data_IF_257253642856
#
_entry.id   IF_257253642856
#
_cell.length_a   1.000
_cell.length_b   1.000
_cell.length_c   1.000
_cell.angle_alpha   90.00
_cell.angle_beta   90.00
_cell.angle_gamma   90.00
#
_symmetry.space_group_name_H-M   'P 1'
#
loop_
_entity.id
_entity.type
_entity.pdbx_description
1 polymer ?
#
# COMPACT_ATOMS: atom_id res chain seq x y z
N UNK A 1 -16.85 19.97 75.62
CA UNK A 1 -15.90 20.48 77.38
C UNK A 1 -15.99 22.30 76.98
N UNK A 2 -15.45 22.75 75.48
CA UNK A 2 -15.70 24.07 75.77
C UNK A 2 -16.96 24.72 75.33
N UNK A 3 -17.77 24.32 74.85
CA UNK A 3 -19.07 25.00 74.73
C UNK A 3 -19.55 25.24 76.50
N UNK A 4 -19.26 23.92 77.08
CA UNK A 4 -19.88 23.67 78.86
C UNK A 4 -19.06 25.04 79.39
N UNK A 5 -18.07 25.59 79.32
CA UNK A 5 -17.21 26.66 79.98
C UNK A 5 -17.45 27.95 79.69
N UNK A 6 -17.79 27.95 78.08
CA UNK A 6 -18.48 29.27 77.63
C UNK A 6 -19.65 29.73 78.25
N UNK A 7 -20.59 28.95 78.38
CA UNK A 7 -21.25 28.80 78.81
C UNK A 7 -21.58 28.84 80.67
N UNK A 8 -21.11 28.44 81.56
CA UNK A 8 -20.85 29.06 82.84
C UNK A 8 -19.93 30.12 82.65
N UNK A 9 -19.31 30.48 82.08
CA UNK A 9 -18.47 31.45 82.40
C UNK A 9 -19.84 33.36 82.01
N UNK A 10 -20.57 32.69 80.55
CA UNK A 10 -21.58 33.72 81.00
C UNK A 10 -22.34 33.65 81.95
N UNK A 11 -22.94 33.01 82.37
CA UNK A 11 -23.79 32.47 83.69
C UNK A 11 -23.17 33.11 84.74
N UNK A 12 -21.87 33.23 85.27
CA UNK A 12 -21.25 33.47 86.24
C UNK A 12 -20.88 35.49 85.59
N UNK A 13 -20.70 35.38 85.07
CA UNK A 13 -20.77 37.24 84.17
C UNK A 13 -21.57 38.18 83.97
N UNK A 14 -22.61 37.25 83.77
CA UNK A 14 -24.39 37.70 84.16
C UNK A 14 -24.67 38.05 85.27
N UNK A 15 -24.73 37.52 86.53
CA UNK A 15 -24.94 37.20 87.71
C UNK A 15 -24.71 38.84 87.98
N UNK A 16 -23.28 38.55 87.85
CA UNK A 16 -22.57 39.96 88.80
C UNK A 16 -22.86 41.24 87.89
N UNK A 17 -23.24 40.91 87.04
CA UNK A 17 -23.99 42.03 86.08
C UNK A 17 -25.84 42.50 86.18
N UNK A 18 -25.69 41.64 86.53
CA UNK A 18 -27.63 41.52 87.15
C UNK A 18 -28.28 42.87 88.19
N UNK A 19 -26.78 43.00 89.41
CA UNK A 19 -26.95 44.06 90.09
C UNK A 19 -27.21 44.97 90.15
N UNK A 20 -26.04 45.50 89.46
CA UNK A 20 -25.49 46.71 88.73
C UNK A 20 -26.68 46.93 87.37
N UNK A 21 -26.87 46.14 86.76
CA UNK A 21 -28.33 46.60 86.16
C UNK A 21 -29.75 47.00 86.23
N UNK A 22 -30.27 46.07 87.58
CA UNK A 22 -30.88 46.54 88.55
C UNK A 22 -30.72 48.01 89.07
N UNK A 23 -30.08 48.30 89.42
CA UNK A 23 -29.13 49.68 90.10
C UNK A 23 -29.52 50.59 88.69
N UNK A 24 -29.16 50.46 88.01
CA UNK A 24 -29.35 51.41 86.66
C UNK A 24 -30.89 51.70 86.13
N UNK A 25 -31.69 50.68 86.25
CA UNK A 25 -33.34 50.82 86.58
C UNK A 25 -33.85 51.95 87.60
N UNK A 26 -34.59 52.87 86.98
CA UNK A 26 -34.76 53.46 88.83
C UNK A 26 -36.10 52.79 88.92
N UNK A 27 -36.45 53.14 90.28
CA UNK A 27 -37.71 52.55 91.12
C UNK A 27 -38.73 52.69 90.50
N UNK A 28 -39.96 52.24 90.96
CA UNK A 28 -41.27 53.29 90.75
C UNK A 28 -41.74 54.06 91.55
N UNK A 29 -42.46 55.07 91.40
CA UNK A 29 -42.75 56.34 92.52
C UNK A 29 -43.43 55.50 93.08
N UNK A 30 -43.20 56.19 94.92
CA UNK A 30 -44.10 55.78 95.87
C UNK A 30 -43.25 54.72 96.35
N UNK A 31 -42.12 54.08 96.22
CA UNK A 31 -41.34 52.86 96.15
C UNK A 31 -40.93 52.81 97.79
N UNK A 32 -39.96 54.58 97.89
CA UNK A 32 -39.48 54.30 99.03
C UNK A 32 -40.43 55.62 99.60
N UNK A 33 -41.06 55.54 100.67
CA UNK A 33 -41.59 56.51 101.74
C UNK A 33 -40.40 58.01 101.59
N UNK A 34 -41.34 59.04 101.55
CA UNK A 34 -40.80 60.58 101.50
C UNK A 34 -40.54 61.13 103.12
N UNK A 35 -41.46 60.47 103.80
CA UNK A 35 -40.73 60.63 105.32
C UNK A 35 -39.84 59.30 105.84
N UNK A 36 -38.97 59.44 106.11
CA UNK A 36 -38.39 58.13 107.40
C UNK A 36 -37.30 58.47 107.22
N UNK A 37 -36.43 57.55 108.37
CA UNK A 37 -34.84 57.41 108.39
C UNK A 37 -33.79 57.39 107.26
N UNK A 38 -32.94 57.66 106.89
CA UNK A 38 -31.52 57.26 105.98
C UNK A 38 -31.89 55.75 105.02
N UNK A 39 -31.74 54.92 106.36
CA UNK A 39 -31.96 53.50 106.10
C UNK A 39 -33.21 52.88 105.85
N UNK A 40 -34.50 53.55 105.63
CA UNK A 40 -35.53 53.09 104.73
C UNK A 40 -35.41 53.57 103.17
N UNK A 41 -34.53 54.28 103.03
CA UNK A 41 -34.29 54.88 101.31
C UNK A 41 -33.25 53.61 100.96
N UNK A 42 -32.59 52.71 101.13
CA UNK A 42 -31.19 52.33 101.16
C UNK A 42 -32.02 50.68 100.69
N UNK A 43 -33.01 50.50 102.07
CA UNK A 43 -33.69 49.31 102.26
C UNK A 43 -34.33 48.77 100.20
N UNK A 44 -34.20 47.03 100.14
CA UNK A 44 -34.42 46.31 99.35
C UNK A 44 -36.12 46.73 99.60
N UNK A 45 -37.37 46.53 98.38
CA UNK A 45 -38.69 46.18 98.34
C UNK A 45 -39.13 45.09 98.80
N UNK A 46 -38.01 44.09 99.30
CA UNK A 46 -38.28 42.95 99.96
C UNK A 46 -38.63 42.95 101.17
N UNK A 47 -38.00 43.93 102.08
CA UNK A 47 -38.21 44.12 103.27
C UNK A 47 -39.31 45.08 104.19
N UNK A 48 -40.16 44.76 104.79
CA UNK A 48 -40.80 45.13 105.44
C UNK A 48 -40.15 46.15 106.01
N UNK A 49 -41.24 47.11 106.38
CA UNK A 49 -40.50 48.99 107.22
C UNK A 49 -40.57 48.43 108.34
N UNK A 50 -39.63 48.59 109.05
CA UNK A 50 -39.85 48.01 110.36
C UNK A 50 -40.45 49.19 111.08
N UNK A 51 -41.51 48.97 112.17
CA UNK A 51 -42.03 50.41 112.51
C UNK A 51 -41.43 50.55 113.96
N UNK A 52 -40.53 51.55 114.27
CA UNK A 52 -39.82 52.08 115.15
C UNK A 52 -41.39 53.62 116.17
N UNK A 53 -41.01 53.11 117.21
CA UNK A 53 -42.24 54.07 118.52
C UNK A 53 -41.91 55.29 118.17
N UNK A 54 -42.44 56.37 118.02
CA UNK A 54 -42.12 57.56 117.60
C UNK A 54 -43.71 58.33 118.02
N UNK A 55 -43.18 59.83 117.61
CA UNK A 55 -44.43 60.77 118.56
C UNK A 55 -45.33 60.58 117.62
N UNK A 56 -47.03 61.18 117.70
CA UNK A 56 -47.77 60.51 116.99
C UNK A 56 -48.03 61.75 115.99
N UNK A 57 -48.24 61.16 114.80
CA UNK A 57 -48.08 62.24 112.79
C UNK A 57 -46.72 62.03 112.39
N UNK A 58 -45.71 61.61 113.31
CA UNK A 58 -44.67 61.97 112.46
C UNK A 58 -44.40 60.30 111.43
N UNK A 59 -44.98 59.53 111.52
CA UNK A 59 -45.10 58.43 109.73
C UNK A 59 -46.85 58.98 109.15
N UNK A 60 -46.48 59.12 108.37
CA UNK A 60 -48.05 59.27 107.67
C UNK A 60 -47.77 58.51 106.35
N UNK A 61 -48.03 57.34 106.22
CA UNK A 61 -47.67 56.13 105.40
C UNK A 61 -48.49 56.36 104.14
N UNK A 62 -48.40 57.09 102.98
CA UNK A 62 -48.80 57.19 101.83
C UNK A 62 -48.43 56.23 100.67
N UNK A 63 -49.78 55.68 99.62
CA UNK A 63 -49.35 55.06 98.54
C UNK A 63 -49.46 56.28 97.40
N UNK A 64 -50.70 56.67 97.08
CA UNK A 64 -50.79 57.36 95.78
C UNK A 64 -51.92 58.40 95.94
N UNK A 65 -52.14 59.29 95.08
CA UNK A 65 -53.05 60.23 95.37
C UNK A 65 -54.77 60.34 95.15
N UNK A 66 -55.70 60.45 95.47
CA UNK A 66 -57.20 60.21 95.48
C UNK A 66 -57.10 60.29 93.78
N UNK A 67 -58.12 59.40 93.40
CA UNK A 67 -58.57 59.13 92.34
C UNK A 67 -57.49 58.47 91.27
N UNK A 68 -56.12 58.24 92.13
CA UNK A 68 -54.93 57.63 91.08
C UNK A 68 -55.38 55.97 91.65
N UNK A 69 -55.25 55.18 90.07
CA UNK A 69 -55.45 53.60 90.51
C UNK A 69 -53.97 53.27 91.09
N UNK A 70 -54.17 52.43 92.05
CA UNK A 70 -53.45 52.05 93.13
C UNK A 70 -52.38 51.26 92.06
N UNK A 71 -52.99 50.34 91.74
CA UNK A 71 -52.61 48.75 91.47
C UNK A 71 -52.36 48.90 89.63
N UNK A 72 -51.21 49.91 89.16
CA UNK A 72 -51.24 50.57 88.08
C UNK A 72 -50.19 49.13 87.58
N UNK A 73 -50.53 48.83 86.32
CA UNK A 73 -50.77 47.86 85.08
C UNK A 73 -49.90 48.77 83.86
N UNK A 74 -48.84 49.26 84.32
CA UNK A 74 -48.33 50.41 83.40
C UNK A 74 -48.52 49.75 82.36
N UNK A 75 -48.90 50.88 80.55
CA UNK A 75 -48.93 50.21 79.52
C UNK A 75 -47.52 50.10 79.06
N UNK A 76 -47.13 49.34 78.02
CA UNK A 76 -47.79 48.32 77.46
C UNK A 76 -47.87 47.48 78.53
N UNK A 77 -49.67 47.06 78.64
CA UNK A 77 -50.26 45.99 79.21
C UNK A 77 -48.77 45.01 79.29
N UNK A 78 -48.89 44.83 80.90
CA UNK A 78 -47.78 43.79 81.31
C UNK A 78 -48.42 42.70 80.89
N UNK A 79 -47.79 41.58 80.10
CA UNK A 79 -48.52 40.42 79.66
C UNK A 79 -49.14 39.70 80.84
N UNK A 80 -49.90 39.19 81.11
CA UNK A 80 -50.68 38.28 82.04
C UNK A 80 -49.76 36.94 82.12
N UNK A 81 -49.56 37.40 83.55
CA UNK A 81 -48.56 36.46 84.60
C UNK A 81 -49.32 35.03 84.82
N UNK A 82 -49.33 33.96 84.29
CA UNK A 82 -49.58 32.66 84.06
C UNK A 82 -48.67 31.89 85.47
N UNK A 83 -47.75 32.72 85.85
CA UNK A 83 -46.98 31.94 87.38
C UNK A 83 -47.99 32.59 88.41
N UNK A 84 -49.00 33.12 88.26
CA UNK A 84 -49.67 33.17 89.86
C UNK A 84 -51.43 33.66 89.44
N UNK A 85 -52.11 32.76 88.67
CA UNK A 85 -53.41 32.94 88.10
C UNK A 85 -54.41 33.62 89.72
N UNK A 86 -54.18 33.25 90.65
CA UNK A 86 -54.92 33.58 92.07
C UNK A 86 -54.52 34.62 92.44
N UNK A 87 -53.37 35.28 92.18
CA UNK A 87 -52.77 36.73 93.10
C UNK A 87 -52.60 36.95 94.36
N UNK A 88 -51.80 35.28 94.64
CA UNK A 88 -51.47 35.27 96.12
C UNK A 88 -50.58 36.19 96.96
N UNK A 89 -49.80 36.26 95.44
CA UNK A 89 -48.67 37.34 95.96
C UNK A 89 -48.49 38.95 96.17
N UNK A 90 -50.11 39.66 95.63
CA UNK A 90 -50.53 41.06 95.65
C UNK A 90 -52.03 41.00 95.78
N UNK A 91 -52.73 40.93 97.10
CA UNK A 91 -54.12 40.87 97.15
C UNK A 91 -54.43 42.42 96.58
N UNK A 92 -55.50 42.68 95.85
CA UNK A 92 -55.79 43.43 94.55
C UNK A 92 -57.71 44.06 95.56
N UNK A 93 -57.33 44.28 96.52
CA UNK A 93 -58.71 45.20 97.38
C UNK A 93 -59.11 46.55 96.65
N UNK A 94 -60.50 46.76 96.28
CA UNK A 94 -61.17 47.30 95.81
C UNK A 94 -60.64 48.72 96.75
N UNK A 95 -60.59 49.87 96.08
CA UNK A 95 -60.29 51.08 97.21
C UNK A 95 -60.81 52.19 96.50
N UNK A 96 -61.94 52.77 97.78
CA UNK A 96 -62.23 53.59 96.80
C UNK A 96 -61.97 55.03 96.53
N UNK A 97 -61.07 55.90 97.55
CA UNK A 97 -60.35 56.48 97.39
C UNK A 97 -59.42 56.33 96.19
N UNK A 98 -58.66 55.38 95.92
CA UNK A 98 -58.37 55.30 94.60
C UNK A 98 -58.90 55.21 93.21
N UNK A 99 -60.13 55.14 93.19
CA UNK A 99 -60.88 54.86 91.62
C UNK A 99 -61.23 56.27 91.10
N UNK A 100 -60.76 56.15 89.97
CA UNK A 100 -60.22 57.49 89.24
C UNK A 100 -61.83 57.60 88.84
N UNK A 101 -63.11 56.94 88.95
CA UNK A 101 -64.60 57.29 88.57
C UNK A 101 -64.64 57.84 89.87
N UNK A 102 -64.33 57.80 91.02
CA UNK A 102 -64.91 59.08 92.52
C UNK A 102 -64.21 59.86 92.48
N UNK A 103 -62.74 59.99 91.49
CA UNK A 103 -62.28 61.03 91.62
C UNK A 103 -63.09 62.71 91.67
N UNK A 104 -63.95 62.87 91.20
CA UNK A 104 -65.03 64.07 90.95
C UNK A 104 -65.50 64.47 92.23
N UNK A 105 -66.35 63.00 93.11
CA UNK A 105 -66.94 63.46 93.71
C UNK A 105 -66.34 63.61 94.86
N UNK A 106 -64.95 63.06 95.40
CA UNK A 106 -63.53 63.56 96.26
C UNK A 106 -63.46 64.54 96.36
N UNK A 107 -62.76 65.22 94.90
CA UNK A 107 -62.22 66.33 94.85
C UNK A 107 -63.20 67.77 94.97
N UNK A 108 -65.05 67.00 95.63
CA UNK A 108 -65.26 68.48 96.18
C UNK A 108 -65.12 68.70 97.18
N UNK A 109 -64.89 70.37 97.37
CA UNK A 109 -64.08 70.89 98.88
C UNK A 109 -65.01 70.37 100.11
N UNK A 110 -66.22 69.94 100.43
CA UNK A 110 -66.75 69.31 101.31
C UNK A 110 -66.03 68.47 101.26
N UNK A 111 -66.44 67.26 100.90
CA UNK A 111 -65.86 66.00 100.27
C UNK A 111 -64.56 66.14 101.09
N UNK A 112 -63.47 66.89 100.54
CA UNK A 112 -61.84 67.14 101.12
C UNK A 112 -61.90 67.24 102.27
N UNK A 113 -62.16 68.29 102.81
CA UNK A 113 -62.95 68.73 104.50
C UNK A 113 -62.85 67.83 105.30
N UNK A 114 -63.75 67.11 104.65
CA UNK A 114 -64.44 65.46 105.63
C UNK A 114 -63.58 64.59 105.48
N UNK A 115 -62.78 64.41 104.08
CA UNK A 115 -61.40 63.57 104.51
C UNK A 115 -60.54 63.65 104.84
N UNK A 116 -60.05 65.17 105.22
CA UNK A 116 -58.96 65.71 105.53
C UNK A 116 -58.85 65.37 107.44
N UNK A 117 -60.49 66.00 107.74
CA UNK A 117 -61.13 65.80 109.44
C UNK A 117 -60.94 64.56 109.48
N UNK A 118 -61.55 63.32 109.02
CA UNK A 118 -60.80 62.23 109.42
C UNK A 118 -59.92 61.71 109.14
N UNK A 119 -59.10 62.31 108.65
CA UNK A 119 -57.45 61.78 108.83
C UNK A 119 -57.15 60.41 107.72
N UNK A 120 -57.55 60.66 106.68
CA UNK A 120 -57.60 59.45 105.46
C UNK A 120 -56.90 60.00 104.33
N UNK A 121 -56.75 61.43 104.29
CA UNK A 121 -55.98 61.80 103.20
C UNK A 121 -54.83 62.57 104.14
N UNK A 122 -53.66 63.34 103.84
CA UNK A 122 -52.83 64.46 103.27
C UNK A 122 -53.49 65.73 102.96
N UNK A 123 -52.54 66.74 103.39
CA UNK A 123 -52.79 67.79 102.41
C UNK A 123 -52.44 67.83 100.79
N UNK A 124 -51.80 66.80 100.87
CA UNK A 124 -51.39 66.90 99.37
C UNK A 124 -52.00 66.31 98.75
N UNK A 125 -53.35 66.07 98.93
CA UNK A 125 -54.24 64.98 98.65
C UNK A 125 -53.68 62.97 98.52
N UNK A 126 -52.97 63.28 99.18
CA UNK A 126 -51.94 61.40 99.29
C UNK A 126 -53.03 60.71 100.24
N UNK A 127 -53.42 59.53 99.73
CA UNK A 127 -54.30 59.03 100.95
C UNK A 127 -53.78 58.15 101.36
N UNK A 128 -53.80 58.05 102.98
CA UNK A 128 -53.15 57.79 103.76
C UNK A 128 -53.15 55.97 104.16
N UNK A 129 -52.43 55.15 104.84
CA UNK A 129 -52.86 53.50 104.60
C UNK A 129 -52.51 53.25 106.08
N UNK A 130 -52.19 51.97 106.39
CA UNK A 130 -52.00 51.19 107.19
C UNK A 130 -50.62 50.81 107.21
N UNK A 131 -49.12 50.74 108.08
CA UNK A 131 -48.47 49.88 107.45
C UNK A 131 -48.41 48.66 107.09
N UNK A 132 -49.44 47.68 107.28
CA UNK A 132 -49.55 46.14 106.51
C UNK A 132 -49.95 47.00 105.11
N UNK A 133 -50.73 47.89 104.54
CA UNK A 133 -51.00 48.50 103.31
C UNK A 133 -49.80 48.63 102.65
N UNK A 134 -49.05 49.47 103.33
CA UNK A 134 -48.41 50.32 102.78
C UNK A 134 -47.15 49.23 102.16
N UNK A 135 -46.99 47.95 103.49
CA UNK A 135 -45.70 46.65 103.36
C UNK A 135 -46.40 46.04 101.81
N UNK A 136 -48.08 45.73 102.14
CA UNK A 136 -48.14 45.23 100.83
C UNK A 136 -48.46 45.89 99.27
N UNK A 137 -48.38 47.14 99.06
CA UNK A 137 -48.03 48.41 98.11
C UNK A 137 -46.39 48.00 98.03
N UNK A 138 -45.72 48.42 98.71
CA UNK A 138 -44.26 47.90 98.40
C UNK A 138 -44.14 46.43 97.73
N UNK A 139 -44.75 45.66 98.44
CA UNK A 139 -44.38 44.02 97.43
C UNK A 139 -45.04 44.50 95.98
N UNK A 140 -45.90 44.43 96.09
CA UNK A 140 -46.79 44.99 94.33
C UNK A 140 -45.68 45.85 93.67
N UNK A 141 -45.10 46.57 94.39
CA UNK A 141 -44.05 47.72 93.31
C UNK A 141 -42.52 47.20 93.24
N UNK A 142 -42.34 46.15 94.33
CA UNK A 142 -41.15 45.23 93.89
C UNK A 142 -41.38 44.25 92.21
N UNK A 143 -42.66 43.76 92.31
CA UNK A 143 -43.03 42.83 91.50
C UNK A 143 -43.03 43.78 89.72
N UNK A 144 -43.59 44.89 89.86
CA UNK A 144 -43.43 46.26 88.96
C UNK A 144 -42.28 46.62 88.75
N UNK A 145 -41.10 46.59 89.30
CA UNK A 145 -39.84 47.08 89.27
C UNK A 145 -39.32 45.94 88.44
N UNK A 146 -39.17 44.62 88.98
CA UNK A 146 -38.85 43.61 88.38
C UNK A 146 -38.76 43.18 87.09
N UNK A 147 -40.52 42.98 86.79
CA UNK A 147 -40.86 43.14 85.91
C UNK A 147 -40.20 43.90 84.64
N UNK A 148 -39.91 45.53 84.68
CA UNK A 148 -39.11 46.33 84.24
C UNK A 148 -37.87 46.06 84.39
N UNK A 149 -37.11 45.62 85.08
CA UNK A 149 -35.90 44.82 84.69
C UNK A 149 -35.72 43.61 83.66
N UNK A 150 -36.75 42.40 83.57
CA UNK A 150 -36.97 41.64 82.79
C UNK A 150 -36.89 41.53 81.51
N UNK A 151 -37.85 43.10 81.83
CA UNK A 151 -38.12 43.57 79.97
C UNK A 151 -36.80 44.36 79.47
N UNK A 152 -36.64 44.93 80.13
CA UNK A 152 -34.99 45.75 79.76
C UNK A 152 -33.89 45.12 79.08
N UNK A 153 -33.94 43.83 80.33
CA UNK A 153 -32.62 42.58 80.06
C UNK A 153 -32.70 41.94 79.12
N UNK A 154 -34.50 41.24 78.73
CA UNK A 154 -34.51 40.65 77.08
C UNK A 154 -34.65 41.56 75.90
N UNK A 155 -34.72 43.16 76.23
CA UNK A 155 -34.17 44.26 75.21
C UNK A 155 -32.78 43.98 74.77
N UNK A 156 -31.78 43.91 75.53
CA UNK A 156 -30.11 44.33 75.58
C UNK A 156 -29.97 42.56 74.96
N UNK A 157 -30.54 41.80 75.88
CA UNK A 157 -30.26 39.87 74.79
C UNK A 157 -30.74 40.57 73.30
N UNK A 158 -31.96 40.39 72.74
CA UNK A 158 -31.96 40.79 71.75
C UNK A 158 -31.11 41.89 70.93
N UNK A 159 -30.64 42.93 71.18
CA UNK A 159 -30.30 43.80 70.65
C UNK A 159 -28.48 42.93 70.51
N UNK A 160 -28.18 42.47 71.39
CA UNK A 160 -26.91 41.25 71.47
C UNK A 160 -26.99 40.30 70.47
N UNK A 161 -28.38 39.89 70.19
CA UNK A 161 -27.99 38.59 69.56
C UNK A 161 -28.57 39.08 68.09
N UNK A 162 -28.97 40.43 68.05
CA UNK A 162 -29.47 41.09 66.68
C UNK A 162 -28.20 41.46 65.88
N UNK A 163 -27.08 42.36 67.04
CA UNK A 163 -25.76 42.91 66.65
C UNK A 163 -25.10 41.56 66.26
N UNK A 164 -24.68 40.36 66.78
CA UNK A 164 -24.38 39.10 66.65
C UNK A 164 -24.35 38.91 64.95
N UNK A 165 -25.73 38.08 65.07
CA UNK A 165 -26.36 37.82 63.46
C UNK A 165 -25.83 38.94 62.24
N UNK A 166 -25.92 40.02 62.80
CA UNK A 166 -25.66 41.37 61.19
C UNK A 166 -23.77 41.09 61.42
N UNK A 167 -23.13 41.12 62.02
CA UNK A 167 -22.06 40.62 61.99
C UNK A 167 -21.71 38.90 61.09
N UNK A 168 -22.30 38.14 61.47
CA UNK A 168 -22.51 37.07 60.69
C UNK A 168 -22.86 37.40 59.76
N UNK A 169 -23.95 38.16 59.37
CA UNK A 169 -24.38 38.29 57.68
C UNK A 169 -23.38 39.12 56.91
N UNK A 170 -22.72 40.38 57.46
CA UNK A 170 -21.47 40.99 57.06
C UNK A 170 -20.60 40.01 56.56
N UNK A 171 -19.85 39.50 57.63
CA UNK A 171 -18.61 38.19 57.28
C UNK A 171 -19.00 37.34 56.03
N UNK A 172 -20.02 36.40 55.98
CA UNK A 172 -20.81 36.00 54.87
C UNK A 172 -20.82 37.10 53.37
N UNK A 173 -20.94 38.37 53.65
CA UNK A 173 -21.27 38.81 52.42
C UNK A 173 -19.63 39.68 51.97
N UNK A 174 -19.27 39.42 53.24
CA UNK A 174 -17.55 39.50 52.44
C UNK A 174 -16.69 38.67 51.71
N UNK A 175 -17.17 37.48 52.09
CA UNK A 175 -16.54 36.00 51.70
C UNK A 175 -17.15 36.26 50.38
N UNK A 176 -18.57 36.39 50.14
CA UNK A 176 -19.01 36.06 49.00
C UNK A 176 -18.36 36.75 47.67
N UNK A 177 -18.13 38.25 48.23
CA UNK A 177 -17.62 39.33 47.52
C UNK A 177 -16.28 39.31 46.79
N UNK A 178 -15.55 38.49 47.95
CA UNK A 178 -14.13 38.04 47.56
C UNK A 178 -14.33 36.43 46.64
N UNK A 179 -15.30 35.66 46.61
CA UNK A 179 -15.53 34.76 45.72
C UNK A 179 -16.15 35.34 44.80
N UNK A 180 -16.32 36.44 43.97
CA UNK A 180 -17.31 37.03 42.99
C UNK A 180 -16.17 37.66 41.94
N UNK A 181 -15.07 38.15 42.91
CA UNK A 181 -13.93 39.19 42.73
C UNK A 181 -13.00 37.80 41.76
N UNK A 182 -12.95 36.64 42.78
CA UNK A 182 -12.18 35.47 42.37
C UNK A 182 -12.76 34.96 40.75
N UNK A 183 -13.74 34.74 40.58
CA UNK A 183 -14.81 34.46 39.42
C UNK A 183 -14.22 35.38 38.49
N UNK A 184 -14.55 36.90 38.73
CA UNK A 184 -14.78 37.85 37.69
C UNK A 184 -12.98 37.84 36.96
N UNK A 185 -12.52 38.31 37.84
CA UNK A 185 -10.91 37.49 37.55
C UNK A 185 -10.69 36.11 36.62
N UNK A 186 -11.35 35.05 37.10
CA UNK A 186 -11.14 33.84 36.15
C UNK A 186 -11.31 34.32 34.78
N UNK A 187 -12.40 34.72 34.43
CA UNK A 187 -13.02 34.83 33.13
C UNK A 187 -12.75 35.99 32.50
N UNK A 188 -11.76 36.88 33.19
CA UNK A 188 -11.16 38.51 32.57
C UNK A 188 -9.81 37.63 31.97
N UNK A 189 -9.06 36.82 33.11
CA UNK A 189 -7.95 35.84 32.31
C UNK A 189 -8.68 35.19 31.00
N UNK A 190 -9.36 34.33 31.03
CA UNK A 190 -10.00 33.59 29.68
C UNK A 190 -9.92 34.53 28.74
N UNK A 191 -11.03 35.54 28.75
CA UNK A 191 -11.07 36.61 27.39
C UNK A 191 -10.02 36.85 27.19
N UNK A 192 -9.32 37.66 27.79
CA UNK A 192 -7.74 38.09 27.48
C UNK A 192 -7.00 36.89 26.60
N UNK A 193 -7.00 35.55 27.59
CA UNK A 193 -6.11 34.66 26.51
C UNK A 193 -6.80 34.29 25.63
N UNK A 194 -8.06 34.01 25.16
CA UNK A 194 -9.21 34.42 24.05
C UNK A 194 -9.04 35.09 23.01
N UNK A 195 -8.79 36.59 22.67
CA UNK A 195 -8.28 37.23 22.55
C UNK A 195 -7.13 37.31 21.87
N UNK A 196 -6.30 36.90 22.51
CA UNK A 196 -5.16 37.05 22.09
C UNK A 196 -4.49 35.65 21.00
N UNK A 197 -6.07 34.40 21.17
CA UNK A 197 -5.43 33.08 20.11
C UNK A 197 -6.13 33.74 18.80
N UNK A 198 -7.63 34.57 18.54
CA UNK A 198 -7.53 35.69 17.57
C UNK A 198 -6.59 36.01 17.30
N UNK A 199 -6.21 36.97 17.38
CA UNK A 199 -5.34 38.03 17.20
C UNK A 199 -4.33 37.10 16.48
N UNK A 200 -3.48 35.91 17.15
CA UNK A 200 -2.51 34.98 16.58
C UNK A 200 -2.80 34.41 15.05
N UNK A 201 -4.34 33.96 15.25
CA UNK A 201 -4.98 33.47 13.85
C UNK A 201 -4.85 34.26 12.70
N UNK A 202 -5.54 35.26 13.15
CA UNK A 202 -5.53 36.27 12.19
C UNK A 202 -4.43 36.65 11.78
N UNK A 203 -3.01 36.87 12.44
CA UNK A 203 -1.96 37.09 11.99
C UNK A 203 -1.09 35.91 11.11
N UNK A 204 -1.96 34.53 11.04
CA UNK A 204 -0.98 33.73 10.28
C UNK A 204 -1.93 33.47 9.32
N UNK A 205 -3.43 33.54 9.74
CA UNK A 205 -4.12 34.03 7.93
C UNK A 205 -3.75 35.36 7.35
N UNK A 206 -3.16 36.31 8.00
CA UNK A 206 -2.66 37.17 6.49
C UNK A 206 -1.11 36.84 6.27
N UNK A 207 -0.39 35.95 7.52
CA UNK A 207 0.91 35.54 6.31
C UNK A 207 0.83 34.79 5.54
N UNK A 208 -0.22 34.13 5.77
CA UNK A 208 -0.72 32.89 4.59
C UNK A 208 -1.59 33.45 3.32
N UNK A 209 -1.91 34.09 3.18
CA UNK A 209 -2.29 35.40 2.10
C UNK A 209 -1.44 35.60 1.26
N UNK A 210 -0.15 36.60 2.17
CA UNK A 210 0.60 36.48 1.63
C UNK A 210 1.33 35.99 0.85
N UNK A 211 1.68 34.75 1.79
CA UNK A 211 2.75 33.73 1.00
C UNK A 211 1.67 33.20 -0.44
N UNK A 212 0.45 32.81 -0.33
CA UNK A 212 0.08 32.85 -1.41
C UNK A 212 -0.29 33.45 -2.49
N UNK A 213 -0.23 34.66 -2.41
CA UNK A 213 0.03 35.92 -3.31
C UNK A 213 1.28 35.56 -3.96
N UNK A 214 2.46 35.58 -3.26
CA UNK A 214 3.78 35.31 -3.96
C UNK A 214 4.15 34.31 -4.58
N UNK A 215 3.34 32.99 -4.33
CA UNK A 215 3.17 32.01 -5.09
C UNK A 215 2.81 31.88 -6.22
N UNK A 216 1.62 32.70 -6.52
CA UNK A 216 0.56 32.71 -7.04
C UNK A 216 1.87 33.79 -8.55
N UNK A 217 2.40 34.89 -8.14
CA UNK A 217 3.19 36.13 -8.77
C UNK A 217 4.37 34.72 -9.34
N UNK A 218 5.12 33.62 -8.47
CA UNK A 218 6.26 32.88 -9.04
C UNK A 218 5.57 31.97 -10.46
N UNK A 219 4.55 31.66 -9.61
CA UNK A 219 3.81 30.73 -11.03
C UNK A 219 3.54 31.27 -12.32
N UNK A 220 3.36 32.28 -12.23
CA UNK A 220 2.89 33.26 -13.53
C UNK A 220 4.65 33.43 -14.00
N UNK A 221 5.68 33.60 -13.52
CA UNK A 221 6.56 34.19 -13.61
C UNK A 221 7.12 33.06 -14.63
N UNK A 222 7.41 31.68 -14.31
CA UNK A 222 7.88 30.44 -14.34
C UNK A 222 7.22 29.75 -15.77
N UNK A 223 5.63 30.54 -15.68
CA UNK A 223 4.88 29.92 -17.29
C UNK A 223 5.52 30.67 -18.33
N UNK A 224 5.45 32.38 -18.02
CA UNK A 224 6.28 32.70 -19.28
C UNK A 224 7.42 32.44 -19.70
N UNK A 225 8.14 32.36 -18.44
CA UNK A 225 10.21 31.57 -18.86
C UNK A 225 9.41 29.99 -19.56
N UNK A 226 9.43 29.23 -19.47
CA UNK A 226 8.30 28.29 -20.27
C UNK A 226 8.18 28.44 -21.63
N UNK A 227 7.28 29.40 -21.84
CA UNK A 227 6.68 29.95 -22.98
C UNK A 227 8.15 30.60 -23.67
N UNK A 228 8.88 31.51 -23.13
CA UNK A 228 9.95 31.93 -23.93
C UNK A 228 11.07 30.77 -24.91
N UNK A 229 10.90 29.92 -23.29
CA UNK A 229 11.79 28.48 -24.21
C UNK A 229 11.40 27.63 -24.91
N UNK A 230 10.17 27.61 -25.27
CA UNK A 230 9.52 26.86 -26.21
C UNK A 230 9.50 27.13 -27.19
N UNK A 231 9.25 28.34 -27.66
CA UNK A 231 9.71 29.45 -28.38
C UNK A 231 10.91 29.21 -29.09
N UNK A 232 12.14 29.55 -28.41
CA UNK A 232 13.70 29.14 -28.95
C UNK A 232 13.65 27.69 -29.17
N UNK A 233 12.92 26.86 -28.60
CA UNK A 233 13.25 25.01 -29.24
C UNK A 233 12.73 25.04 -30.21
N UNK A 234 11.51 25.60 -30.59
CA UNK A 234 10.86 25.71 -32.01
C UNK A 234 11.79 25.96 -33.06
N UNK A 235 12.08 27.18 -32.77
CA UNK A 235 13.05 27.87 -33.50
C UNK A 235 14.06 27.03 -34.07
N UNK A 236 14.90 26.53 -32.94
CA UNK A 236 15.86 25.34 -33.13
C UNK A 236 15.43 24.22 -33.73
N UNK A 237 14.27 23.64 -33.82
CA UNK A 237 13.88 22.64 -34.17
C UNK A 237 14.03 22.80 -35.56
N UNK A 238 12.94 23.76 -36.20
CA UNK A 238 13.28 24.29 -37.74
C UNK A 238 13.99 24.59 -38.37
N UNK A 239 15.33 25.12 -37.39
CA UNK A 239 16.76 24.98 -38.43
C UNK A 239 17.30 23.53 -38.70
N UNK A 240 16.91 22.51 -37.43
CA UNK A 240 17.31 21.39 -38.13
C UNK A 240 16.70 20.65 -38.58
N UNK A 241 15.29 20.64 -38.94
CA UNK A 241 14.03 20.34 -39.73
C UNK A 241 15.17 20.36 -41.25
N UNK A 242 15.60 21.84 -41.68
CA UNK A 242 15.96 22.48 -42.92
C UNK A 242 17.14 21.96 -43.22
N UNK A 243 18.15 21.94 -42.36
CA UNK A 243 19.65 20.90 -42.49
C UNK A 243 19.41 19.23 -42.54
N UNK A 244 18.75 18.86 -41.80
CA UNK A 244 17.86 17.42 -42.13
C UNK A 244 17.42 17.26 -43.53
N UNK A 245 16.70 17.99 -44.09
CA UNK A 245 15.78 18.54 -46.10
C UNK A 245 17.08 18.12 -46.58
N UNK A 246 18.36 19.23 -46.46
CA UNK A 246 19.30 19.49 -47.16
C UNK A 246 20.57 18.20 -47.57
N UNK A 247 20.68 17.71 -46.30
CA UNK A 247 21.24 16.39 -45.75
C UNK A 247 20.74 15.00 -47.01
N UNK A 248 19.40 14.93 -46.42
CA UNK A 248 18.48 14.18 -47.63
C UNK A 248 19.16 13.94 -48.73
N UNK A 249 18.86 14.85 -49.27
CA UNK A 249 19.06 15.35 -50.62
C UNK A 249 20.11 15.07 -51.50
N UNK A 250 21.56 15.12 -50.69
CA UNK A 250 22.90 15.25 -50.74
C UNK A 250 22.72 13.65 -50.78
N UNK A 251 22.42 12.70 -49.33
CA UNK A 251 22.70 11.56 -49.77
C UNK A 251 22.18 10.76 -51.20
N UNK A 252 20.87 11.19 -51.13
CA UNK A 252 19.69 10.58 -52.76
C UNK A 252 20.90 10.61 -53.96
N UNK A 253 21.04 11.75 -54.49
CA UNK A 253 22.11 12.46 -55.42
C UNK A 253 23.64 11.48 -55.51
N UNK A 254 24.05 11.22 -54.03
CA UNK A 254 25.26 9.94 -53.75
C UNK A 254 25.05 8.35 -54.36
N UNK A 255 23.33 8.11 -53.82
CA UNK A 255 23.17 6.79 -53.99
C UNK A 255 23.20 6.30 -55.66
N UNK A 256 22.23 7.82 -56.34
CA UNK A 256 22.06 7.77 -57.83
C UNK A 256 23.37 7.26 -58.47
N UNK A 257 24.25 8.21 -58.13
CA UNK A 257 25.94 8.05 -58.53
C UNK A 257 26.46 6.47 -58.68
N UNK A 258 26.07 5.95 -57.58
CA UNK A 258 26.81 4.54 -57.30
C UNK A 258 26.41 3.61 -57.76
N UNK A 259 24.79 3.71 -58.26
CA UNK A 259 23.96 3.30 -59.54
C UNK A 259 24.23 3.00 -60.73
N UNK A 260 24.81 4.34 -60.95
CA UNK A 260 25.01 4.32 -62.59
C UNK A 260 26.62 4.23 -62.89
N UNK A 261 27.44 3.67 -61.39
CA UNK A 261 28.79 3.51 -61.69
C UNK A 261 28.76 1.77 -61.87
N UNK A 262 27.89 1.34 -61.24
CA UNK A 262 27.21 0.19 -61.04
C UNK A 262 27.14 -0.50 -62.47
N UNK A 263 26.10 0.26 -62.77
CA UNK A 263 25.29 -0.10 -64.43
C UNK A 263 26.79 -0.06 -65.44
N UNK A 264 27.66 0.68 -65.68
CA UNK A 264 28.83 0.62 -66.26
C UNK A 264 30.19 -0.27 -66.19
N UNK A 265 30.31 -0.55 -65.11
CA UNK A 265 31.18 -1.39 -64.65
C UNK A 265 30.47 -3.33 -65.01
N UNK A 266 29.10 -3.36 -65.32
CA UNK A 266 29.04 -4.41 -65.23
C UNK A 266 28.72 -4.70 -66.77
N UNK A 267 28.19 -3.83 -67.46
CA UNK A 267 28.61 -4.08 -69.00
C UNK A 267 29.43 -3.92 -69.46
N UNK A 268 30.74 -4.12 -68.74
CA UNK A 268 32.26 -4.16 -69.42
C UNK A 268 32.42 -5.74 -69.01
N UNK A 269 31.67 -6.25 -67.44
CA UNK A 269 32.13 -7.60 -67.42
C UNK A 269 31.21 -8.78 -68.30
N UNK A 270 30.49 -8.05 -69.08
CA UNK A 270 29.47 -8.93 -69.89
C UNK A 270 30.26 -9.34 -71.35
N UNK A 271 30.56 -8.12 -71.87
CA UNK A 271 31.68 -7.96 -73.26
C UNK A 271 32.88 -9.31 -72.70
N UNK A 272 33.37 -9.01 -71.56
CA UNK A 272 34.20 -10.17 -71.28
C UNK A 272 34.13 -11.43 -71.48
N UNK A 273 33.07 -11.55 -70.99
CA UNK A 273 32.52 -12.69 -71.06
C UNK A 273 32.13 -13.68 -72.24
N UNK A 274 31.74 -12.95 -73.11
CA UNK A 274 31.53 -12.72 -74.51
C UNK A 274 32.72 -13.44 -75.51
N UNK A 275 33.72 -12.26 -75.50
CA UNK A 275 35.16 -13.03 -76.34
C UNK A 275 35.10 -14.16 -75.37
N UNK A 276 35.50 -14.54 -73.99
CA UNK A 276 35.82 -15.87 -73.54
C UNK A 276 35.10 -17.22 -74.27
N UNK A 277 33.95 -16.99 -74.80
CA UNK A 277 33.13 -17.77 -74.93
C UNK A 277 33.38 -18.14 -76.64
N UNK A 278 33.97 -16.90 -77.61
CA UNK A 278 34.04 -16.66 -78.71
C UNK A 278 35.39 -17.54 -78.90
N UNK A 279 36.46 -17.54 -78.10
CA UNK A 279 38.00 -17.83 -78.02
C UNK A 279 37.58 -19.74 -77.94
N UNK A 280 36.90 -19.96 -77.20
CA UNK A 280 36.64 -21.25 -76.67
C UNK A 280 35.98 -22.22 -77.62
N UNK A 281 34.91 -21.55 -78.71
CA UNK A 281 34.63 -21.82 -79.64
C UNK A 281 35.48 -22.24 -80.84
N UNK A 282 36.04 -21.35 -81.26
CA UNK A 282 37.00 -21.36 -82.37
C UNK A 282 38.07 -22.42 -82.16
N UNK A 283 38.65 -22.89 -80.21
CA UNK A 283 39.45 -23.97 -79.94
C UNK A 283 38.64 -25.40 -80.22
N UNK A 284 37.28 -25.37 -80.18
CA UNK A 284 36.64 -26.61 -80.53
C UNK A 284 36.50 -26.93 -82.08
N UNK A 285 36.52 -25.84 -82.46
CA UNK A 285 36.52 -26.21 -84.11
C UNK A 285 37.79 -26.91 -84.62
N UNK A 286 38.99 -26.58 -83.96
CA UNK A 286 40.53 -26.26 -84.77
C UNK A 286 40.43 -28.25 -84.04
N UNK A 287 40.37 -28.43 -82.76
CA UNK A 287 40.22 -29.79 -82.59
C UNK A 287 39.85 -30.95 -83.16
N UNK A 288 38.26 -31.07 -83.68
CA UNK A 288 37.57 -31.46 -84.08
C UNK A 288 38.22 -32.14 -85.99
N UNK A 289 38.46 -30.64 -86.77
CA UNK A 289 38.92 -30.64 -87.59
C UNK A 289 40.00 -31.83 -88.10
N UNK A 290 41.52 -31.71 -86.41
CA UNK A 290 42.55 -32.09 -86.17
C UNK A 290 42.21 -33.82 -86.70
N UNK A 291 41.22 -34.46 -85.59
CA UNK A 291 40.82 -35.19 -85.15
C UNK A 291 40.31 -35.83 -86.39
N UNK A 292 39.72 -35.37 -87.44
CA UNK A 292 38.55 -36.06 -88.29
C UNK A 292 40.01 -36.15 -89.93
N UNK A 293 41.08 -35.38 -89.85
CA UNK A 293 42.17 -35.72 -90.23
C UNK A 293 42.83 -36.93 -90.20
N UNK A 294 42.99 -37.16 -88.79
CA UNK A 294 43.80 -38.64 -88.30
C UNK A 294 43.12 -39.95 -88.56
N UNK A 295 41.79 -39.59 -88.44
CA UNK A 295 40.74 -40.90 -88.53
C UNK A 295 40.95 -40.94 -90.26
N UNK A 296 40.79 -40.31 -90.83
CA UNK A 296 41.07 -40.65 -92.52
C UNK A 296 42.50 -41.14 -92.53
N UNK A 297 43.32 -40.86 -92.44
CA UNK A 297 44.74 -41.29 -92.53
C UNK A 297 44.75 -43.05 -91.99
N UNK A 298 44.03 -42.89 -91.09
CA UNK A 298 44.21 -44.54 -90.13
C UNK A 298 43.47 -45.44 -91.24
N UNK A 299 42.36 -44.94 -91.85
CA UNK A 299 41.29 -46.04 -92.52
C UNK A 299 42.21 -45.97 -93.71
N UNK A 300 42.56 -45.47 -94.30
CA UNK A 300 43.36 -45.38 -95.77
C UNK A 300 45.00 -46.51 -95.46
N UNK A 301 45.53 -46.44 -94.33
CA UNK A 301 46.76 -47.78 -94.14
C UNK A 301 46.14 -48.80 -93.51
N UNK A 302 44.74 -48.82 -93.43
CA UNK A 302 43.71 -50.10 -93.02
C UNK A 302 43.53 -50.69 -94.81
N UNK A 303 43.00 -49.98 -95.58
CA UNK A 303 42.16 -50.38 -97.09
C UNK A 303 43.61 -50.96 -97.61
N UNK A 304 45.13 -50.31 -97.42
CA UNK A 304 46.37 -50.60 -97.72
C UNK A 304 46.71 -52.12 -97.54
N UNK A 305 46.22 -52.13 -96.30
CA UNK A 305 46.66 -53.39 -95.91
C UNK A 305 45.91 -54.43 -96.10
N UNK A 306 44.43 -54.09 -96.35
CA UNK A 306 43.78 -55.37 -96.57
C UNK A 306 44.12 -55.79 -98.35
N UNK A 307 44.21 -54.57 -98.85
CA UNK A 307 44.76 -54.83 -100.54
C UNK A 307 46.01 -55.64 -100.65
N UNK A 308 46.54 -55.69 -99.88
CA UNK A 308 47.99 -56.23 -99.44
C UNK A 308 48.00 -57.79 -99.59
N UNK A 309 47.13 -58.20 -98.52
CA UNK A 309 46.04 -59.42 -97.85
C UNK A 309 45.46 -59.99 -99.09
N UNK A 310 44.18 -59.47 -99.74
CA UNK A 310 43.82 -59.93 -100.91
C UNK A 310 44.56 -60.52 -102.04
N UNK A 311 45.64 -59.32 -102.62
CA UNK A 311 46.85 -60.00 -103.65
C UNK A 311 47.34 -61.10 -102.87
N UNK A 312 47.82 -61.57 -101.81
CA UNK A 312 47.99 -62.97 -101.37
C UNK A 312 47.60 -63.95 -101.55
N UNK A 313 46.02 -63.87 -101.63
CA UNK A 313 45.06 -64.72 -101.03
C UNK A 313 44.89 -64.50 -102.73
N UNK A 314 44.80 -64.49 -103.92
CA UNK A 314 44.98 -64.42 -105.36
C UNK A 314 46.08 -64.99 -105.68
N UNK A 315 47.07 -64.59 -105.71
CA UNK A 315 48.35 -65.59 -105.53
C UNK A 315 48.26 -67.20 -105.18
N UNK A 316 48.21 -67.35 -103.79
CA UNK A 316 48.05 -69.16 -103.92
C UNK A 316 46.83 -69.22 -104.57
N UNK A 317 45.91 -68.73 -105.09
CA UNK A 317 44.26 -68.86 -105.53
C UNK A 317 45.07 -69.71 -106.88
N UNK A 318 45.94 -68.89 -107.96
CA UNK A 318 46.27 -69.09 -109.01
C UNK A 318 47.44 -70.45 -109.05
N UNK A 319 48.10 -70.67 -107.63
CA UNK A 319 48.92 -71.81 -107.45
C UNK A 319 47.93 -73.10 -107.34
N UNK A 320 46.79 -73.20 -106.78
CA UNK A 320 46.48 -74.03 -106.30
C UNK A 320 45.22 -74.46 -107.68
N UNK A 321 44.65 -73.24 -108.81
CA UNK A 321 44.33 -73.39 -110.12
C UNK A 321 45.43 -74.61 -110.97
N UNK A 322 46.33 -73.46 -111.15
CA UNK A 322 47.67 -74.40 -111.90
C UNK A 322 48.06 -75.88 -111.24
N UNK A 323 48.24 -76.58 -110.05
CA UNK A 323 47.74 -77.31 -108.98
C UNK A 323 46.88 -78.21 -109.67
N UNK A 324 45.58 -78.34 -109.53
CA UNK A 324 44.41 -78.59 -109.56
C UNK A 324 44.27 -79.55 -111.21
N UNK A 325 44.79 -78.13 -112.12
CA UNK A 325 44.90 -78.52 -114.20
C UNK A 325 45.76 -79.36 -114.22
N UNK A 326 46.97 -79.48 -113.84
CA UNK A 326 48.22 -80.23 -114.02
C UNK A 326 47.60 -81.79 -113.10
N UNK A 327 46.94 -81.52 -112.23
CA UNK A 327 46.10 -83.44 -111.68
C UNK A 327 45.12 -83.90 -112.48
N UNK A 328 44.27 -82.37 -113.30
CA UNK A 328 43.16 -83.26 -114.39
C UNK A 328 43.62 -83.56 -115.36
N UNK A 329 45.16 -82.92 -116.00
CA UNK A 329 45.49 -83.65 -117.18
C UNK A 329 46.25 -84.50 -116.93
N UNK A 330 46.81 -85.10 -115.63
CA UNK A 330 46.89 -86.50 -115.48
C UNK A 330 45.95 -87.85 -115.73
N UNK A 331 44.91 -87.10 -114.93
CA UNK A 331 43.74 -88.08 -114.90
C UNK A 331 42.99 -88.47 -116.41
N UNK A 332 43.42 -87.25 -117.47
CA UNK A 332 43.02 -87.50 -118.34
C UNK A 332 43.57 -88.16 -119.40
N UNK A 333 44.99 -88.12 -118.57
CA UNK A 333 46.01 -88.74 -119.56
C UNK A 333 46.01 -90.63 -119.35
N UNK A 334 45.37 -90.75 -118.16
CA UNK A 334 45.07 -91.71 -117.49
C UNK A 334 43.86 -92.28 -117.86
N UNK A 335 42.90 -91.39 -118.65
CA UNK A 335 41.54 -92.24 -118.77
C UNK A 335 41.63 -92.46 -120.98
N UNK A 336 42.60 -91.61 -121.48
CA UNK A 336 42.71 -91.66 -122.27
C UNK A 336 43.12 -93.39 -122.80
N UNK A 337 44.47 -93.40 -122.08
CA UNK A 337 45.20 -94.57 -121.96
C UNK A 337 44.15 -95.76 -121.81
N UNK A 338 43.46 -95.94 -120.84
CA UNK A 338 41.72 -97.13 -120.99
C UNK A 338 41.55 -96.44 -121.75
N UNK A 339 40.92 -96.33 -122.21
CA UNK A 339 40.17 -95.70 -123.52
C UNK A 339 40.99 -95.87 -125.04
N UNK A 340 42.09 -96.40 -125.15
CA UNK A 340 43.20 -96.64 -125.92
C UNK A 340 42.76 -98.51 -125.94
N UNK A 341 43.11 -99.16 -125.17
CA UNK A 341 43.02 -100.23 -124.36
C UNK A 341 42.13 -100.75 -124.36
N UNK A 342 40.72 -99.91 -124.33
CA UNK A 342 39.13 -100.17 -124.52
C UNK A 342 38.87 -100.96 -126.08
N UNK A 343 39.25 -99.52 -126.65
CA UNK A 343 39.11 -99.92 -128.09
C UNK A 343 39.85 -101.11 -128.55
N UNK A 344 41.61 -101.31 -128.46
CA UNK A 344 42.10 -102.20 -128.76
C UNK A 344 41.41 -104.12 -128.11
N UNK A 345 40.41 -103.79 -126.92
CA UNK A 345 39.68 -105.04 -126.71
C UNK A 345 38.29 -104.97 -127.47
N UNK A 346 38.04 -104.33 -127.75
CA UNK A 346 36.49 -104.02 -128.57
C UNK A 346 36.84 -103.76 -130.00
N UNK A 347 38.35 -103.83 -130.73
CA UNK A 347 38.38 -104.67 -132.24
C UNK A 347 39.26 -105.66 -131.91
N UNK A 348 39.11 -106.34 -130.90
CA UNK A 348 39.61 -108.00 -130.77
C UNK A 348 38.46 -108.63 -130.31
N UNK A 349 37.47 -107.92 -129.88
CA UNK A 349 36.06 -109.01 -129.35
C UNK A 349 35.14 -108.80 -130.66
N UNK A 350 35.71 -107.44 -131.64
CA UNK A 350 34.42 -107.73 -133.16
C UNK A 350 35.38 -108.47 -133.95
N UNK A 351 36.74 -108.66 -133.65
CA UNK A 351 37.37 -109.56 -134.90
C UNK A 351 36.97 -111.20 -134.23
N UNK A 352 36.43 -111.73 -132.92
CA UNK A 352 35.97 -112.63 -132.38
C UNK A 352 34.08 -113.22 -132.45
N UNK A 353 33.60 -112.57 -132.94
CA UNK A 353 31.90 -112.57 -133.29
C UNK A 353 31.73 -112.98 -134.72
N UNK A 354 32.74 -112.58 -135.93
CA UNK A 354 32.87 -112.87 -137.38
C UNK A 354 32.65 -114.69 -137.38
N UNK A 355 31.79 -114.88 -138.29
CA UNK A 355 31.20 -116.38 -137.88
C UNK A 355 32.79 -117.59 -138.47
N UNK A 356 33.89 -117.14 -138.65
CA UNK A 356 34.61 -118.05 -139.69
C UNK A 356 36.00 -118.00 -139.03
N UNK A 357 36.23 -117.75 -137.50
CA UNK A 357 37.56 -117.31 -137.11
C UNK A 357 37.83 -118.27 -135.78
N UNK A 358 37.26 -119.38 -136.24
CA UNK A 358 38.54 -120.54 -135.08
C UNK A 358 39.80 -120.86 -136.23
N UNK A 359 40.71 -121.07 -134.88
CA UNK A 359 42.45 -120.33 -135.13
C UNK A 359 42.53 -118.99 -135.39
N UNK A 360 42.81 -118.23 -134.22
CA UNK A 360 43.85 -117.16 -134.22
C UNK A 360 43.74 -116.66 -133.09
N UNK A 361 45.08 -117.41 -131.91
CA UNK A 361 45.17 -116.75 -130.78
C UNK A 361 45.92 -115.46 -131.03
N UNK A 362 45.24 -114.15 -130.95
CA UNK A 362 46.42 -113.09 -130.92
C UNK A 362 45.72 -112.11 -130.21
N UNK A 363 46.05 -112.07 -128.80
CA UNK A 363 46.67 -110.86 -128.28
C UNK A 363 47.76 -111.54 -126.82
N UNK A 364 48.92 -111.54 -127.32
CA UNK A 364 50.01 -112.12 -126.65
C UNK A 364 50.41 -111.39 -125.21
N UNK A 365 49.44 -110.39 -124.90
CA UNK A 365 49.70 -109.41 -123.63
C UNK A 365 49.11 -109.65 -122.35
N UNK A 366 48.75 -110.71 -121.82
CA UNK A 366 47.83 -111.11 -120.81
C UNK A 366 48.40 -112.04 -119.56
N UNK A 367 49.65 -112.53 -120.06
CA UNK A 367 50.73 -112.90 -119.03
C UNK A 367 51.62 -112.78 -118.79
N UNK A 368 51.89 -111.30 -118.55
CA UNK A 368 53.45 -110.90 -117.71
C UNK A 368 53.11 -109.94 -116.42
N UNK A 369 51.97 -109.58 -115.58
CA UNK A 369 52.22 -108.76 -114.42
C UNK A 369 51.63 -109.32 -113.39
N UNK A 370 52.42 -110.77 -113.09
CA UNK A 370 52.31 -111.15 -111.69
C UNK A 370 53.89 -111.30 -111.37
N UNK A 371 54.43 -110.42 -111.39
CA UNK A 371 55.76 -110.49 -109.80
C UNK A 371 56.67 -108.92 -110.37
N UNK A 372 56.57 -108.17 -108.95
CA UNK A 372 56.70 -106.74 -108.71
C UNK A 372 56.51 -106.18 -107.43
N UNK A 373 56.90 -106.53 -106.43
CA UNK A 373 57.12 -105.48 -105.35
C UNK A 373 56.68 -103.99 -104.65
N UNK A 374 55.93 -104.52 -103.31
CA UNK A 374 56.76 -104.59 -102.12
C UNK A 374 56.96 -102.66 -101.93
N UNK A 375 57.19 -102.10 -100.72
CA UNK A 375 57.34 -101.58 -99.61
C UNK A 375 57.04 -100.07 -100.09
N UNK A 376 56.77 -99.40 -98.68
CA UNK A 376 56.35 -98.03 -98.47
C UNK A 376 54.97 -97.43 -98.39
N UNK A 377 54.60 -96.38 -97.24
CA UNK A 377 55.30 -95.62 -96.41
C UNK A 377 53.90 -95.82 -95.29
N UNK A 378 54.66 -95.83 -93.98
CA UNK A 378 53.48 -95.74 -92.64
C UNK A 378 53.41 -94.54 -91.58
N UNK A 379 54.06 -93.65 -92.26
CA UNK A 379 54.57 -92.27 -91.44
C UNK A 379 53.77 -91.40 -91.76
N UNK A 380 52.21 -91.13 -92.18
CA UNK A 380 51.59 -90.09 -91.90
C UNK A 380 50.38 -89.78 -90.85
N UNK A 381 50.82 -90.51 -90.00
CA UNK A 381 49.24 -90.92 -88.63
C UNK A 381 50.23 -90.18 -87.62
N UNK A 382 51.25 -89.60 -87.20
CA UNK A 382 51.76 -89.65 -86.36
C UNK A 382 51.75 -87.76 -85.64
N UNK A 383 51.56 -86.90 -86.64
CA UNK A 383 51.87 -85.50 -86.62
C UNK A 383 50.53 -84.34 -86.46
N UNK A 384 49.25 -85.76 -85.90
CA UNK A 384 47.96 -84.59 -85.89
C UNK A 384 47.39 -84.54 -84.67
N UNK A 385 48.69 -85.54 -83.37
CA UNK A 385 48.00 -85.23 -82.22
C UNK A 385 48.44 -84.01 -81.10
N UNK A 386 49.72 -83.65 -81.80
CA UNK A 386 50.46 -82.91 -81.32
C UNK A 386 50.37 -81.49 -81.34
N UNK A 387 49.39 -81.06 -82.27
CA UNK A 387 49.11 -79.60 -81.92
C UNK A 387 47.06 -79.09 -81.55
N UNK A 388 46.96 -80.72 -81.25
CA UNK A 388 45.30 -80.14 -80.39
C UNK A 388 46.24 -79.74 -78.80
N UNK A 389 47.10 -80.08 -78.13
CA UNK A 389 47.47 -79.98 -76.63
C UNK A 389 48.03 -78.56 -76.44
N UNK A 390 48.21 -77.99 -77.86
CA UNK A 390 49.35 -76.86 -77.68
C UNK A 390 48.19 -75.38 -77.99
N UNK A 391 47.75 -75.65 -77.97
CA UNK A 391 45.39 -74.35 -77.78
C UNK A 391 45.03 -73.92 -76.96
N UNK A 392 45.33 -75.05 -75.68
CA UNK A 392 44.21 -75.17 -74.50
C UNK A 392 45.17 -74.34 -72.99
N UNK A 393 46.24 -74.36 -73.11
CA UNK A 393 47.28 -73.96 -72.42
C UNK A 393 47.60 -72.39 -72.15
N UNK A 394 47.59 -71.70 -73.84
CA UNK A 394 47.51 -69.96 -73.92
C UNK A 394 46.00 -69.37 -73.12
N UNK A 395 44.84 -70.23 -73.18
CA UNK A 395 43.68 -69.59 -72.73
C UNK A 395 43.36 -69.37 -71.46
N UNK A 396 44.25 -70.22 -70.62
CA UNK A 396 44.09 -70.11 -69.01
C UNK A 396 44.81 -69.04 -68.51
N UNK A 397 45.69 -68.33 -69.25
CA UNK A 397 47.12 -67.95 -68.27
C UNK A 397 46.41 -65.96 -68.82
N UNK A 398 45.87 -65.94 -69.34
CA UNK A 398 44.64 -64.56 -69.80
C UNK A 398 43.52 -64.12 -69.00
N UNK A 399 42.76 -65.37 -68.39
CA UNK A 399 42.04 -65.09 -67.57
C UNK A 399 42.13 -65.03 -66.00
N UNK A 400 43.61 -65.47 -65.73
CA UNK A 400 43.72 -65.01 -64.35
C UNK A 400 44.33 -63.46 -63.98
N UNK A 401 44.58 -62.76 -65.11
CA UNK A 401 45.35 -61.42 -65.12
C UNK A 401 44.38 -60.29 -65.33
N UNK A 402 42.83 -60.74 -65.26
CA UNK A 402 42.06 -59.54 -65.21
C UNK A 402 41.33 -59.60 -64.05
N UNK A 403 41.60 -60.64 -62.92
CA UNK A 403 40.23 -61.05 -61.71
C UNK A 403 41.33 -60.13 -60.88
N UNK A 404 42.55 -60.09 -61.01
CA UNK A 404 43.46 -58.99 -60.34
C UNK A 404 43.54 -58.05 -59.99
N UNK A 405 43.00 -57.07 -61.28
CA UNK A 405 43.01 -55.97 -61.17
C UNK A 405 41.38 -55.47 -60.84
N UNK A 406 40.48 -55.98 -60.56
CA UNK A 406 39.48 -55.80 -60.14
C UNK A 406 39.75 -55.20 -58.48
N UNK A 407 40.18 -56.16 -57.60
CA UNK A 407 39.91 -56.64 -56.58
C UNK A 407 40.98 -55.17 -55.77
N UNK A 408 42.15 -54.47 -56.22
CA UNK A 408 42.88 -53.32 -55.92
C UNK A 408 41.77 -51.86 -55.36
N UNK A 409 40.86 -52.20 -56.76
CA UNK A 409 40.17 -50.85 -57.07
C UNK A 409 39.35 -51.04 -55.75
N UNK A 410 38.53 -51.90 -55.43
CA UNK A 410 37.65 -51.79 -54.56
C UNK A 410 38.24 -51.46 -52.77
N UNK A 411 39.27 -51.83 -52.75
CA UNK A 411 40.42 -52.15 -50.71
C UNK A 411 40.07 -50.36 -50.76
N UNK A 412 40.32 -49.44 -51.94
CA UNK A 412 41.03 -48.28 -52.02
C UNK A 412 39.52 -46.99 -51.74
N UNK A 413 38.63 -47.51 -51.93
CA UNK A 413 37.88 -46.77 -51.96
C UNK A 413 37.03 -46.76 -50.20
N UNK A 414 37.17 -47.88 -49.69
CA UNK A 414 36.50 -48.35 -48.44
C UNK A 414 37.80 -47.91 -47.17
N UNK A 415 38.85 -47.28 -47.76
CA UNK A 415 39.35 -46.89 -46.08
C UNK A 415 39.36 -44.74 -46.27
N UNK A 416 39.09 -44.79 -47.86
CA UNK A 416 39.12 -43.50 -47.67
C UNK A 416 37.34 -42.89 -46.77
N UNK A 417 36.60 -43.25 -46.93
CA UNK A 417 35.11 -43.52 -46.59
C UNK A 417 35.26 -43.50 -44.87
N UNK A 418 36.13 -44.84 -44.34
CA UNK A 418 36.03 -44.28 -43.07
C UNK A 418 37.18 -43.03 -42.09
N UNK A 419 37.98 -42.19 -42.69
CA UNK A 419 38.67 -41.47 -42.43
C UNK A 419 37.82 -40.17 -42.26
N UNK A 420 36.75 -40.33 -43.32
CA UNK A 420 35.84 -38.92 -43.25
C UNK A 420 34.76 -38.97 -42.39
N UNK A 421 34.69 -40.49 -41.93
CA UNK A 421 33.84 -40.26 -40.38
C UNK A 421 34.34 -40.07 -39.66
N UNK A 422 35.07 -40.25 -39.29
CA UNK A 422 36.18 -40.18 -38.06
C UNK A 422 36.25 -38.39 -37.49
N UNK A 423 36.92 -37.53 -38.66
CA UNK A 423 36.55 -36.36 -38.31
C UNK A 423 35.46 -35.82 -38.01
N UNK A 424 33.97 -36.14 -38.45
CA UNK A 424 32.74 -35.11 -38.27
C UNK A 424 32.30 -35.53 -37.05
N UNK A 425 33.19 -36.65 -36.44
CA UNK A 425 32.16 -36.87 -34.68
C UNK A 425 33.28 -36.51 -33.87
N UNK A 426 34.57 -35.84 -34.00
CA UNK A 426 34.91 -34.91 -33.15
C UNK A 426 34.51 -33.20 -32.96
N UNK A 427 33.79 -32.97 -33.90
CA UNK A 427 33.92 -31.44 -34.01
C UNK A 427 31.67 -31.46 -33.69
N UNK A 428 31.06 -31.76 -32.82
CA UNK A 428 29.88 -32.11 -31.99
C UNK A 428 30.03 -31.96 -30.58
#
# INVERSE_FOLDING_TARGET
MIIDLCSKLRITHWNRNLERFAETIPKPKGAVPEFGLPGWKMMPLEHKIPMIPGPKNVYSFTRRKIGRKLWTMERPRLPFDLSDPYCHETRFSYEPLHDEHLLEFFSKPINLKCLLKADLITDGMDVKCSLRDYNAYRKYLRKVHADRIKREMRREDRLFDERRDLRFAEEQARKEVERLKGREKFVNCRQRRMQQRLLKEELKMQKQKKRAQRLKLLKCIKQEERRLINIKREKRAEQIRQKCKIATEIVRRKMIDVVIDWKKKDKARQKAKEKRLMDVEQQKQKDVEERWRRKQEFQEKDIAKQKILLQRIEARRKKFIEEYNTKIDKETAKMQKLLDNAKLFTSCYIKRRLPDGRELICCKKCLKAFSSIKDGEESEIKSNLQNSINFSSKFMKQKKHMMDISDDKYQNKTQKSKHITQEVTIRK
#
